data_IF_183560902196
#
_entry.id   IF_183560902196
#
_cell.length_a   1.000
_cell.length_b   1.000
_cell.length_c   1.000
_cell.angle_alpha   90.00
_cell.angle_beta   90.00
_cell.angle_gamma   90.00
#
_symmetry.space_group_name_H-M   'P 1'
#
loop_
_entity.id
_entity.type
_entity.pdbx_description
1 polymer ?
#
# COMPACT_ATOMS: atom_id res chain seq x y z
N UNK A 1 -2.65 20.00 -19.63
CA UNK A 1 -1.19 19.08 -19.30
C UNK A 1 -0.97 17.80 -20.65
N UNK A 2 -0.34 17.58 -21.61
CA UNK A 2 -0.68 16.31 -22.43
C UNK A 2 -0.24 15.38 -21.54
N UNK A 3 -1.31 14.16 -22.40
CA UNK A 3 -1.10 12.83 -21.18
C UNK A 3 0.32 12.82 -21.35
N UNK A 4 0.28 12.02 -20.34
CA UNK A 4 2.06 11.01 -20.02
C UNK A 4 2.37 10.25 -21.03
N UNK A 5 3.91 9.82 -20.91
CA UNK A 5 4.38 9.32 -22.15
C UNK A 5 4.40 7.97 -21.30
N UNK A 6 4.79 8.28 -19.87
CA UNK A 6 5.25 7.11 -19.47
C UNK A 6 5.08 7.47 -17.88
N UNK A 7 4.32 5.80 -17.12
CA UNK A 7 4.36 6.48 -15.43
C UNK A 7 5.82 6.42 -14.89
N UNK A 8 6.50 6.57 -14.02
CA UNK A 8 7.67 6.75 -13.31
C UNK A 8 7.41 5.95 -12.17
N UNK A 9 8.76 5.43 -11.92
CA UNK A 9 8.88 4.09 -11.23
C UNK A 9 8.55 5.10 -9.48
N UNK A 10 8.11 4.01 -8.64
CA UNK A 10 7.43 4.79 -6.85
C UNK A 10 8.52 5.42 -6.60
N UNK A 11 8.63 6.83 -6.12
CA UNK A 11 10.02 7.36 -5.21
C UNK A 11 10.30 7.82 -6.39
N UNK A 12 10.55 7.76 -7.84
CA UNK A 12 11.64 8.52 -8.52
C UNK A 12 12.89 7.39 -8.62
N UNK A 13 12.52 5.74 -8.34
CA UNK A 13 13.53 5.40 -8.46
C UNK A 13 14.20 4.65 -9.52
N UNK A 14 15.52 4.81 -9.37
CA UNK A 14 16.06 4.49 -11.06
C UNK A 14 16.52 3.26 -10.92
N UNK A 15 16.53 2.45 -10.04
CA UNK A 15 17.17 1.35 -10.37
C UNK A 15 16.76 0.17 -11.35
N UNK A 16 15.52 0.15 -11.63
CA UNK A 16 15.12 -0.14 -13.12
C UNK A 16 15.74 0.41 -14.53
N UNK A 17 15.97 -0.57 -15.40
CA UNK A 17 16.76 0.04 -16.90
C UNK A 17 15.61 -0.27 -17.64
N UNK A 18 16.23 0.26 -19.12
CA UNK A 18 15.09 0.25 -20.15
C UNK A 18 13.96 -0.52 -19.94
N UNK A 19 14.03 -1.33 -19.73
CA UNK A 19 13.04 -2.53 -20.06
C UNK A 19 12.26 -2.79 -18.54
N UNK A 20 12.85 -2.50 -18.15
CA UNK A 20 11.80 -2.44 -16.33
C UNK A 20 10.80 -0.97 -16.30
N UNK A 21 11.66 0.07 -17.21
CA UNK A 21 10.61 0.84 -16.98
C UNK A 21 9.90 0.75 -17.72
N UNK A 22 9.99 0.33 -18.79
CA UNK A 22 9.01 -0.13 -20.09
C UNK A 22 7.81 -1.09 -19.55
N UNK A 23 8.18 -2.15 -18.60
CA UNK A 23 7.36 -3.25 -17.55
C UNK A 23 6.53 -2.27 -16.78
N UNK A 24 7.15 -1.38 -16.20
CA UNK A 24 6.60 -0.78 -14.80
C UNK A 24 5.51 0.21 -15.49
N UNK A 25 5.67 0.94 -16.67
CA UNK A 25 4.67 1.49 -17.28
C UNK A 25 3.34 0.44 -17.87
N UNK A 26 3.77 -0.37 -18.20
CA UNK A 26 2.76 -1.09 -18.88
C UNK A 26 1.97 -1.71 -18.15
N UNK A 27 2.33 -2.16 -16.69
CA UNK A 27 1.72 -2.48 -15.68
C UNK A 27 0.72 -1.35 -14.87
N UNK A 28 1.10 -0.51 -14.59
CA UNK A 28 0.53 0.52 -14.13
C UNK A 28 -0.53 1.12 -15.32
N UNK A 29 -0.40 1.65 -16.44
CA UNK A 29 -1.34 1.91 -17.12
C UNK A 29 -2.21 0.50 -17.47
N UNK A 30 -2.02 -0.71 -17.30
CA UNK A 30 -3.16 -1.91 -17.53
C UNK A 30 -4.10 -2.09 -16.48
N UNK A 31 -2.85 -1.74 -15.05
CA UNK A 31 -4.18 -1.89 -13.86
C UNK A 31 -4.69 -0.84 -13.59
N UNK A 32 -4.51 0.44 -14.01
CA UNK A 32 -5.18 1.53 -14.74
C UNK A 32 -6.62 1.45 -15.44
N UNK A 33 -6.41 0.79 -16.53
CA UNK A 33 -7.09 0.67 -17.68
C UNK A 33 -8.27 -0.19 -16.86
N UNK A 34 -7.43 -1.53 -16.18
CA UNK A 34 -8.68 -2.43 -15.57
C UNK A 34 -9.70 -1.98 -14.60
N UNK A 35 -8.99 -1.64 -13.46
CA UNK A 35 -9.69 -1.16 -12.31
C UNK A 35 -10.98 0.23 -13.41
N UNK A 36 -10.16 0.81 -14.33
CA UNK A 36 -11.78 1.76 -14.83
C UNK A 36 -12.47 1.11 -15.40
N UNK A 37 -12.50 -0.37 -16.19
CA UNK A 37 -13.42 -1.37 -16.63
C UNK A 37 -14.39 -1.39 -15.10
N UNK A 38 -13.94 -1.50 -13.92
CA UNK A 38 -14.31 -2.54 -12.46
C UNK A 38 -14.86 -3.71 -12.81
N UNK A 39 -15.19 -4.34 -12.08
CA UNK A 39 -14.91 -5.78 -11.66
C UNK A 39 -16.11 -6.69 -12.40
N UNK A 40 -16.06 -7.70 -12.83
CA UNK A 40 -16.68 -8.29 -14.08
C UNK A 40 -17.61 -9.31 -13.19
N UNK A 41 -17.54 -9.30 -11.66
CA UNK A 41 -18.08 -10.33 -10.69
C UNK A 41 -19.02 -9.40 -9.66
N UNK A 42 -19.08 -7.90 -10.67
CA UNK A 42 -19.81 -7.27 -9.66
C UNK A 42 -20.55 -6.67 -10.11
N UNK A 43 -21.81 -6.60 -9.69
CA UNK A 43 -23.18 -5.42 -10.08
C UNK A 43 -22.93 -4.58 -9.67
N UNK A 44 -23.28 -3.10 -10.43
CA UNK A 44 -23.80 -1.66 -9.84
C UNK A 44 -21.61 -1.36 -10.12
N UNK A 45 -20.58 -1.72 -10.33
CA UNK A 45 -19.48 -1.71 -10.38
C UNK A 45 -18.54 -0.54 -11.47
N UNK A 46 -19.50 -1.19 -12.08
CA UNK A 46 -19.09 -0.42 -13.62
C UNK A 46 -19.82 0.36 -14.32
N UNK A 47 -19.58 1.26 -15.68
CA UNK A 47 -18.56 2.05 -15.42
C UNK A 47 -18.03 2.86 -14.55
N UNK A 48 -15.98 3.15 -14.68
CA UNK A 48 -15.70 3.87 -13.13
C UNK A 48 -15.47 4.95 -14.16
N UNK A 49 -16.01 5.73 -14.97
CA UNK A 49 -16.20 6.90 -15.71
C UNK A 49 -15.63 7.91 -15.27
N UNK A 50 -15.06 8.33 -13.77
CA UNK A 50 -14.52 9.80 -13.50
C UNK A 50 -13.42 8.99 -13.15
N UNK A 51 -12.68 7.79 -13.08
CA UNK A 51 -11.48 7.27 -12.48
C UNK A 51 -10.61 7.34 -14.55
N UNK A 52 -9.96 8.05 -14.69
CA UNK A 52 -8.72 8.16 -16.13
C UNK A 52 -7.21 8.09 -15.60
N UNK A 53 -6.99 7.06 -17.06
CA UNK A 53 -5.58 6.32 -17.31
C UNK A 53 -4.96 8.04 -17.84
N UNK A 54 -3.47 8.04 -17.07
CA UNK A 54 -2.82 9.74 -17.17
C UNK A 54 -1.79 9.59 -18.37
N UNK A 55 -1.62 8.27 -18.72
CA UNK A 55 -0.64 8.04 -20.35
C UNK A 55 -1.46 7.87 -21.24
N UNK A 56 -3.12 8.59 -21.19
CA UNK A 56 -4.29 8.05 -22.54
C UNK A 56 -5.35 9.23 -22.71
N UNK A 57 -5.20 9.77 -21.14
CA UNK A 57 -5.75 11.08 -21.51
C UNK A 57 -5.19 12.14 -20.83
N UNK A 58 -5.30 13.59 -21.41
CA UNK A 58 -4.51 14.64 -20.92
C UNK A 58 -5.19 15.08 -19.67
N UNK A 59 -4.55 15.84 -19.06
CA UNK A 59 -5.34 16.46 -17.36
C UNK A 59 -5.44 17.99 -17.70
N UNK A 60 -6.13 18.40 -17.27
CA UNK A 60 -7.17 19.89 -17.36
C UNK A 60 -5.79 20.99 -16.50
N UNK A 61 -5.62 22.20 -17.16
CA UNK A 61 -5.22 22.96 -17.03
C UNK A 61 -5.76 23.52 -14.88
N UNK A 62 -6.95 22.86 -14.80
CA UNK A 62 -7.35 23.25 -13.23
C UNK A 62 -6.66 21.73 -12.34
N UNK A 63 -5.90 21.21 -12.57
CA UNK A 63 -5.73 20.02 -11.93
C UNK A 63 -5.27 20.45 -10.78
N UNK A 64 -5.55 19.28 -9.52
CA UNK A 64 -5.10 19.75 -8.09
C UNK A 64 -4.45 18.48 -7.34
N UNK A 65 -3.74 18.37 -6.78
CA UNK A 65 -3.15 16.90 -6.06
C UNK A 65 -3.70 17.01 -4.52
N UNK A 66 -4.28 15.79 -4.28
CA UNK A 66 -4.90 15.66 -3.07
C UNK A 66 -4.36 14.81 -2.34
N UNK A 67 -3.49 14.38 -1.32
CA UNK A 67 -2.65 13.93 -0.24
C UNK A 67 -4.13 13.18 0.52
N UNK A 68 -3.99 12.00 0.50
CA UNK A 68 -4.44 11.40 1.66
C UNK A 68 -3.50 10.58 2.35
N UNK A 69 -3.94 10.78 3.78
CA UNK A 69 -3.17 10.63 5.24
C UNK A 69 -3.64 9.79 5.92
N UNK A 70 -3.16 8.45 6.43
CA UNK A 70 -3.64 7.71 7.22
C UNK A 70 -2.42 7.20 8.13
N UNK A 71 -2.87 6.49 9.94
CA UNK A 71 -2.13 5.74 10.74
C UNK A 71 -1.48 4.83 9.90
N UNK A 72 -0.24 4.79 10.16
CA UNK A 72 0.45 2.85 9.40
C UNK A 72 0.56 2.09 10.43
N UNK A 73 -0.32 2.43 12.36
CA UNK A 73 -0.25 1.36 12.68
C UNK A 73 -2.05 0.49 12.34
N UNK A 74 -1.56 -0.95 11.93
CA UNK A 74 -2.58 -1.65 11.85
C UNK A 74 -3.99 -1.61 13.24
N UNK A 75 -5.32 -0.74 12.37
CA UNK A 75 -6.41 -0.73 12.77
C UNK A 75 -7.28 -1.96 13.21
N UNK A 76 -6.80 -2.92 12.11
CA UNK A 76 -7.36 -4.30 12.91
C UNK A 76 -6.93 -4.83 13.96
N UNK A 77 -5.43 -4.86 14.34
CA UNK A 77 -4.84 -5.12 15.70
C UNK A 77 -5.64 -4.19 16.84
N UNK A 78 -5.48 -2.97 16.21
CA UNK A 78 -6.01 -2.35 17.52
C UNK A 78 -7.17 -2.35 18.30
N UNK A 79 -8.72 -2.63 17.37
CA UNK A 79 -9.52 -2.94 17.50
C UNK A 79 -9.66 -4.51 17.84
N UNK A 80 -9.13 -5.18 18.24
CA UNK A 80 -9.29 -6.50 18.44
C UNK A 80 -8.00 -6.72 19.91
N UNK A 81 -7.60 -5.70 20.59
CA UNK A 81 -6.74 -5.73 21.32
C UNK A 81 -7.49 -5.00 22.88
N UNK A 82 -7.21 -5.50 23.82
CA UNK A 82 -7.70 -4.67 25.26
C UNK A 82 -6.87 -3.88 26.05
N UNK A 83 -5.43 -3.84 25.39
CA UNK A 83 -4.60 -2.82 25.78
C UNK A 83 -3.75 -2.46 24.72
N UNK A 84 -3.19 -1.16 25.27
CA UNK A 84 -1.59 -1.02 24.36
C UNK A 84 -0.75 -2.13 24.10
N UNK A 85 -0.29 -2.95 24.99
CA UNK A 85 1.14 -3.54 25.44
C UNK A 85 -0.05 -4.65 23.99
N UNK A 86 -0.96 -5.44 24.33
CA UNK A 86 -1.09 -6.56 23.61
C UNK A 86 -1.02 -6.13 22.10
N UNK A 87 -1.50 -4.71 21.61
CA UNK A 87 -1.78 -4.41 19.89
C UNK A 87 -0.39 -4.35 19.70
N UNK A 88 0.75 -3.75 20.36
CA UNK A 88 2.05 -3.73 20.20
C UNK A 88 2.84 -4.85 19.70
N UNK A 89 2.35 -5.61 21.06
CA UNK A 89 3.28 -7.54 20.49
C UNK A 89 2.32 -8.10 19.77
N UNK A 90 1.14 -7.82 19.50
CA UNK A 90 0.50 -8.57 18.14
C UNK A 90 0.81 -7.71 16.60
N UNK A 91 1.48 -6.68 16.71
CA UNK A 91 2.02 -5.93 15.67
C UNK A 91 2.71 -6.14 15.36
N UNK A 92 3.70 -6.16 16.16
CA UNK A 92 5.26 -6.72 15.83
C UNK A 92 5.69 -8.33 16.21
N UNK A 93 4.35 -9.21 16.22
CA UNK A 93 4.59 -10.30 15.79
C UNK A 93 5.13 -11.45 14.04
N UNK A 94 3.96 -10.87 13.65
CA UNK A 94 4.12 -10.79 12.11
C UNK A 94 3.72 -9.51 11.78
N UNK A 95 4.97 -10.04 9.90
CA UNK A 95 4.52 -9.38 8.62
C UNK A 95 2.90 -9.37 8.27
N UNK A 96 2.18 -10.20 8.46
CA UNK A 96 0.94 -10.54 8.05
C UNK A 96 -0.42 -9.69 8.30
N UNK A 97 0.03 -8.89 9.78
CA UNK A 97 -0.88 -7.35 10.90
C UNK A 97 -0.71 -7.01 9.99
N UNK A 98 0.13 -6.30 9.73
CA UNK A 98 1.15 -4.90 9.25
C UNK A 98 0.10 -4.68 8.03
N UNK A 99 -0.74 -4.48 8.28
CA UNK A 99 -2.23 -3.86 6.70
C UNK A 99 -2.34 -2.56 6.45
N UNK A 100 -1.14 -1.91 6.63
CA UNK A 100 -1.60 -0.18 6.67
C UNK A 100 -0.40 0.52 5.55
N UNK A 101 0.22 -0.57 4.84
CA UNK A 101 0.81 0.09 3.66
C UNK A 101 2.26 0.56 4.50
N UNK A 102 2.66 -0.32 5.00
CA UNK A 102 4.20 0.34 6.41
C UNK A 102 3.87 -1.25 6.99
N UNK A 103 4.97 -1.55 6.52
CA UNK A 103 5.25 -2.81 7.24
C UNK A 103 7.15 -2.70 7.61
N UNK A 104 7.68 -3.66 9.09
CA UNK A 104 8.54 -3.04 9.84
C UNK A 104 9.61 -4.34 10.01
N UNK A 105 10.92 -4.04 10.18
CA UNK A 105 11.44 -4.86 10.99
C UNK A 105 12.04 -4.46 12.07
N UNK A 106 13.16 -4.97 13.10
CA UNK A 106 13.68 -4.62 14.14
C UNK A 106 14.82 -4.95 14.32
N UNK A 107 15.77 -4.46 14.72
CA UNK A 107 16.98 -4.57 15.29
C UNK A 107 17.31 -4.90 16.67
N UNK A 108 17.59 -5.85 17.92
CA UNK A 108 17.62 -5.42 19.18
C UNK A 108 19.49 -5.98 19.03
N UNK A 109 19.88 -5.57 20.33
CA UNK A 109 21.22 -5.46 20.52
C UNK A 109 21.22 -6.84 21.79
N UNK A 110 22.32 -7.37 22.11
CA UNK A 110 22.21 -8.66 22.89
C UNK A 110 21.68 -8.61 24.35
N UNK A 111 21.11 -7.46 24.91
CA UNK A 111 20.38 -6.58 25.72
C UNK A 111 18.76 -6.97 25.71
N UNK A 112 18.63 -7.55 24.13
CA UNK A 112 16.99 -7.59 23.64
C UNK A 112 16.50 -5.77 24.04
N UNK A 113 17.65 -4.90 23.83
CA UNK A 113 17.03 -3.20 23.69
C UNK A 113 16.92 -3.35 21.92
N UNK A 114 15.85 -2.25 21.58
CA UNK A 114 16.28 -1.81 20.47
C UNK A 114 16.62 -1.00 19.64
N UNK A 115 17.45 -1.02 18.91
CA UNK A 115 18.84 0.21 18.68
C UNK A 115 18.51 0.28 17.30
N UNK A 116 17.53 -0.18 16.26
CA UNK A 116 17.18 0.28 14.68
C UNK A 116 15.81 -0.48 14.69
N UNK A 117 15.12 0.25 13.65
CA UNK A 117 13.83 -0.12 13.13
C UNK A 117 13.80 0.45 11.50
N UNK A 118 13.72 -0.72 10.83
CA UNK A 118 13.29 -0.18 8.79
C UNK A 118 11.78 -0.41 8.98
N UNK A 119 11.43 0.97 8.64
CA UNK A 119 10.38 0.57 7.64
C UNK A 119 9.92 0.62 6.20
N UNK A 120 9.57 0.38 5.79
CA UNK A 120 8.77 0.17 4.26
C UNK A 120 7.42 0.47 3.71
N UNK A 121 7.52 1.24 2.23
CA UNK A 121 6.17 1.44 1.88
C UNK A 121 6.30 0.63 0.44
N UNK A 122 7.52 0.67 0.19
CA UNK A 122 7.67 -0.27 -1.41
C UNK A 122 6.75 -1.33 -1.84
N UNK A 123 5.69 -1.28 -2.95
CA UNK A 123 5.23 -1.89 -3.30
C UNK A 123 5.46 -3.32 -4.24
N UNK A 124 5.20 -4.73 -3.62
CA UNK A 124 5.93 -5.69 -4.24
C UNK A 124 6.09 -5.59 -5.53
N UNK A 125 4.91 -5.15 -6.96
CA UNK A 125 4.95 -5.17 -7.97
C UNK A 125 6.59 -4.60 -8.42
N UNK A 126 6.87 -3.52 -7.95
CA UNK A 126 8.29 -3.11 -8.36
C UNK A 126 9.20 -4.17 -8.66
N UNK A 127 9.57 -4.78 -7.10
CA UNK A 127 10.25 -5.52 -7.23
C UNK A 127 10.08 -6.75 -7.78
N UNK A 128 8.89 -7.00 -8.09
CA UNK A 128 8.38 -8.08 -9.48
C UNK A 128 9.00 -7.92 -10.60
N UNK A 129 8.86 -6.57 -10.84
CA UNK A 129 9.72 -5.71 -12.44
C UNK A 129 10.91 -5.77 -12.41
N UNK A 130 11.66 -5.51 -11.56
CA UNK A 130 12.85 -5.09 -11.16
C UNK A 130 13.60 -6.50 -10.99
N UNK A 131 13.27 -7.75 -10.67
CA UNK A 131 13.54 -8.77 -10.14
C UNK A 131 13.41 -9.65 -11.94
N UNK A 132 12.64 -9.69 -13.13
CA UNK A 132 12.64 -10.38 -14.25
C UNK A 132 13.75 -9.21 -14.92
N UNK A 133 13.76 -7.81 -14.86
CA UNK A 133 14.63 -7.17 -16.06
C UNK A 133 15.80 -7.05 -15.32
N UNK A 134 16.15 -7.17 -14.01
CA UNK A 134 17.39 -6.71 -13.48
C UNK A 134 17.67 -7.51 -12.12
N UNK A 135 18.02 -8.88 -11.88
CA UNK A 135 18.01 -9.83 -11.24
C UNK A 135 19.32 -9.41 -9.42
N UNK A 136 20.46 -8.89 -10.19
CA UNK A 136 21.71 -8.58 -9.95
C UNK A 136 21.45 -7.12 -9.32
N UNK A 137 20.83 -6.48 -9.33
CA UNK A 137 20.43 -5.53 -8.87
C UNK A 137 19.29 -5.48 -7.80
N UNK A 138 18.38 -6.59 -7.96
CA UNK A 138 17.71 -6.96 -6.41
C UNK A 138 18.83 -6.94 -5.66
N UNK A 139 19.22 -8.37 -5.70
CA UNK A 139 20.68 -8.87 -4.51
C UNK A 139 21.17 -7.60 -4.38
N UNK A 140 22.07 -6.69 -4.99
CA UNK A 140 22.51 -5.57 -4.65
C UNK A 140 21.67 -5.01 -3.20
N UNK A 141 20.51 -4.38 -4.06
CA UNK A 141 19.85 -3.61 -2.83
C UNK A 141 19.61 -4.31 -1.73
N UNK A 142 19.05 -5.36 -1.05
CA UNK A 142 19.15 -6.53 -0.19
C UNK A 142 19.95 -6.60 0.61
N UNK A 143 20.76 -5.87 -0.28
CA UNK A 143 22.57 -6.28 0.52
C UNK A 143 22.45 -4.73 0.99
N UNK A 144 22.17 -3.74 0.55
CA UNK A 144 22.20 -2.47 1.07
C UNK A 144 21.61 -1.81 2.27
N UNK A 145 19.99 -2.50 2.09
CA UNK A 145 18.72 -1.88 2.95
C UNK A 145 18.57 -3.02 3.68
N UNK A 146 18.87 -4.49 3.30
CA UNK A 146 18.49 -5.48 4.72
C UNK A 146 19.97 -5.95 5.39
N UNK A 147 20.57 -6.51 4.45
CA UNK A 147 21.85 -7.26 4.90
C UNK A 147 22.76 -7.79 3.98
N UNK A 148 24.18 -7.20 4.32
CA UNK A 148 25.32 -7.81 3.41
C UNK A 148 25.40 -9.08 2.71
N UNK A 149 24.77 -10.07 3.81
CA UNK A 149 25.14 -11.42 3.67
C UNK A 149 24.12 -12.10 2.34
N UNK A 150 23.36 -11.18 2.11
CA UNK A 150 21.86 -11.71 1.31
C UNK A 150 22.98 -12.52 0.10
N UNK A 151 22.62 -13.41 0.17
CA UNK A 151 22.70 -14.90 -1.47
C UNK A 151 21.82 -14.45 -2.51
N UNK A 152 21.68 -15.02 -3.65
CA UNK A 152 20.80 -15.03 -4.78
C UNK A 152 19.79 -15.93 -4.29
N UNK A 153 20.30 -17.11 -4.00
CA UNK A 153 19.89 -18.02 -3.47
C UNK A 153 18.92 -18.09 -2.20
N UNK A 154 18.77 -16.85 -1.90
CA UNK A 154 18.08 -16.44 -0.49
C UNK A 154 16.61 -16.03 -1.30
N UNK A 155 17.10 -15.27 -2.41
CA UNK A 155 16.30 -14.26 -2.88
C UNK A 155 15.20 -15.23 -4.69
N UNK A 156 15.99 -15.97 -5.00
CA UNK A 156 15.30 -16.60 -5.86
C UNK A 156 15.02 -18.02 -6.19
N UNK A 157 14.31 -18.64 -6.24
CA UNK A 157 14.12 -20.25 -6.72
C UNK A 157 14.99 -20.84 -7.49
N UNK A 158 15.25 -22.62 -7.54
CA UNK A 158 15.59 -23.35 -8.03
C UNK A 158 15.50 -22.97 -10.07
N UNK A 159 14.15 -22.10 -9.97
CA UNK A 159 13.82 -21.68 -11.59
C UNK A 159 14.25 -20.61 -12.10
N UNK A 160 14.47 -19.52 -11.15
CA UNK A 160 15.50 -17.94 -11.20
C UNK A 160 14.24 -17.05 -10.67
N UNK A 161 12.89 -17.94 -10.60
CA UNK A 161 11.76 -16.92 -9.94
C UNK A 161 12.05 -16.47 -9.02
N UNK A 162 11.84 -14.93 -8.60
CA UNK A 162 11.84 -13.86 -7.49
C UNK A 162 10.77 -14.73 -6.28
N UNK A 163 11.33 -14.79 -5.13
CA UNK A 163 10.66 -15.49 -3.86
C UNK A 163 9.54 -13.98 -2.96
N UNK A 164 8.74 -13.86 -3.38
CA UNK A 164 8.45 -12.81 -2.52
C UNK A 164 8.32 -12.35 -1.15
N UNK A 165 8.11 -13.57 -0.57
CA UNK A 165 8.20 -13.94 0.80
C UNK A 165 9.33 -14.85 0.81
N UNK A 166 10.40 -14.17 0.61
CA UNK A 166 11.89 -15.06 1.00
C UNK A 166 12.62 -14.91 2.37
N UNK A 167 13.20 -15.29 2.48
CA UNK A 167 14.28 -15.21 3.98
C UNK A 167 14.31 -14.06 5.15
N UNK A 168 14.50 -12.99 4.20
CA UNK A 168 14.98 -11.66 4.63
C UNK A 168 13.51 -10.63 4.40
N UNK A 169 12.27 -11.19 4.34
CA UNK A 169 11.16 -10.12 3.91
C UNK A 169 9.87 -11.42 4.94
N UNK A 170 10.07 -12.64 5.32
CA UNK A 170 9.00 -13.26 6.17
C UNK A 170 8.62 -12.76 7.55
N UNK A 171 9.85 -11.83 8.52
CA UNK A 171 8.91 -11.97 9.57
C UNK A 171 9.60 -10.21 9.99
N UNK A 172 9.74 -9.89 11.49
CA UNK A 172 9.73 -8.24 12.08
C UNK A 172 11.21 -8.71 12.63
N UNK A 173 12.42 -9.49 12.07
CA UNK A 173 13.02 -9.15 12.42
C UNK A 173 14.82 -9.56 11.43
N UNK A 174 14.55 -10.34 10.38
CA UNK A 174 15.54 -10.31 9.53
C UNK A 174 15.49 -9.38 8.51
N UNK A 175 14.47 -8.85 7.89
CA UNK A 175 14.17 -7.94 7.42
C UNK A 175 13.27 -7.30 6.82
N UNK A 176 12.84 -5.94 5.69
CA UNK A 176 11.49 -5.71 5.31
C UNK A 176 12.09 -4.96 4.30
N UNK A 177 12.06 -5.43 3.26
CA UNK A 177 12.73 -5.25 2.27
C UNK A 177 11.39 -4.44 0.81
N UNK A 178 10.20 -4.95 1.27
CA UNK A 178 9.30 -4.48 0.25
C UNK A 178 8.19 -4.88 1.19
N UNK A 179 6.62 -4.59 0.72
CA UNK A 179 5.14 -5.26 1.68
C UNK A 179 5.20 -6.07 0.79
N UNK A 180 5.10 -7.21 2.29
CA UNK A 180 4.44 -9.00 1.98
C UNK A 180 3.15 -9.14 2.17
N UNK A 181 2.20 -8.26 3.08
CA UNK A 181 1.07 -8.24 3.32
C UNK A 181 0.27 -8.27 2.50
N UNK A 182 -0.72 -9.23 2.55
CA UNK A 182 -1.68 -9.31 1.00
C UNK A 182 -2.20 -8.42 0.33
N UNK A 183 -2.52 -7.50 1.19
CA UNK A 183 -3.88 -6.52 1.30
C UNK A 183 -2.79 -5.40 0.78
N UNK A 184 -1.69 -5.00 1.03
CA UNK A 184 -0.59 -3.93 1.09
C UNK A 184 0.18 -4.05 -0.60
N UNK A 185 -0.52 -4.28 -1.55
CA UNK A 185 -0.29 -3.94 -2.95
C UNK A 185 -0.68 -2.53 -3.15
N UNK A 186 0.13 -2.58 -4.64
CA UNK A 186 0.03 -1.11 -5.70
C UNK A 186 -1.53 -0.92 -6.06
N UNK A 187 -1.66 -2.24 -6.96
CA UNK A 187 -3.08 -2.88 -7.53
C UNK A 187 -4.13 -2.76 -7.15
N UNK A 188 -4.57 -3.15 -5.49
CA UNK A 188 -4.88 -3.03 -4.74
C UNK A 188 -5.64 -1.45 -4.32
N UNK A 189 -4.35 -0.46 -4.58
CA UNK A 189 -4.55 0.80 -4.15
C UNK A 189 -4.95 1.59 -5.44
N UNK A 190 -4.53 1.43 -6.70
CA UNK A 190 -5.15 1.62 -7.94
C UNK A 190 -6.82 0.99 -8.46
N UNK A 191 -7.25 0.21 -7.98
CA UNK A 191 -8.70 -0.28 -7.72
C UNK A 191 -9.32 0.36 -6.65
N UNK A 192 -9.13 0.42 -5.72
CA UNK A 192 -9.68 1.13 -4.03
C UNK A 192 -10.42 2.85 -4.97
N UNK A 193 -9.14 3.59 -5.37
CA UNK A 193 -8.92 4.67 -6.07
C UNK A 193 -10.57 4.87 -7.17
N UNK A 194 -10.00 3.83 -8.18
CA UNK A 194 -10.96 3.84 -8.79
C UNK A 194 -12.30 3.48 -8.67
N UNK A 195 -12.70 2.53 -7.87
CA UNK A 195 -14.13 2.27 -7.02
C UNK A 195 -14.49 3.40 -6.19
N UNK A 196 -13.53 4.03 -5.73
CA UNK A 196 -14.34 5.19 -5.23
C UNK A 196 -14.59 6.34 -5.85
N UNK A 197 -14.19 6.20 -7.32
CA UNK A 197 -14.68 7.36 -8.19
C UNK A 197 -16.14 7.25 -8.13
N UNK A 198 -17.09 6.07 -8.16
CA UNK A 198 -18.40 6.28 -8.19
C UNK A 198 -19.27 7.13 -7.01
N UNK A 199 -19.74 7.84 -7.59
CA UNK A 199 -20.79 8.98 -6.57
C UNK A 199 -22.04 7.72 -6.32
N UNK A 200 -22.04 7.45 -4.72
CA UNK A 200 -23.46 6.85 -5.22
C UNK A 200 -25.13 7.29 -4.57
N UNK A 201 -26.01 6.94 -4.80
CA UNK A 201 -27.12 7.51 -3.86
C UNK A 201 -27.92 6.12 -3.59
N UNK A 202 -28.46 6.42 -2.53
CA UNK A 202 -29.76 4.83 -1.94
C UNK A 202 -30.64 5.91 -1.45
N UNK A 203 -32.05 6.03 -2.52
CA UNK A 203 -33.37 6.24 -2.08
C UNK A 203 -33.41 8.16 -2.15
N UNK A 204 -32.78 8.55 -3.23
CA UNK A 204 -32.78 9.96 -2.86
C UNK A 204 -31.68 10.27 -2.03
N UNK A 205 -30.43 9.92 -1.18
CA UNK A 205 -29.51 10.47 -0.58
C UNK A 205 -28.47 10.13 -1.17
N UNK A 206 -27.38 10.79 -1.38
CA UNK A 206 -26.19 10.57 -1.33
C UNK A 206 -25.67 10.35 -0.65
N UNK A 207 -24.81 8.92 -0.96
CA UNK A 207 -23.80 8.67 0.30
C UNK A 207 -22.56 9.24 0.43
N UNK A 208 -22.21 9.51 1.46
CA UNK A 208 -21.12 10.74 1.33
C UNK A 208 -20.37 10.15 2.98
N UNK A 209 -21.09 9.17 4.15
CA UNK A 209 -20.01 8.37 5.01
C UNK A 209 -18.92 7.73 5.32
N UNK A 210 -17.32 8.03 5.34
CA UNK A 210 -16.86 6.74 4.80
C UNK A 210 -17.12 5.36 5.05
N UNK A 211 -18.11 5.20 6.06
CA UNK A 211 -18.09 3.57 6.55
C UNK A 211 -19.17 3.33 5.02
N UNK A 212 -20.10 4.45 4.87
CA UNK A 212 -21.49 3.85 4.36
C UNK A 212 -20.70 4.13 2.46
N UNK A 213 -19.95 4.21 2.30
CA UNK A 213 -18.96 4.54 1.07
C UNK A 213 -18.20 2.93 0.59
N UNK A 214 -18.10 2.38 1.84
CA UNK A 214 -17.07 1.54 1.59
C UNK A 214 -17.64 0.15 1.40
N UNK A 215 -19.29 0.33 2.52
CA UNK A 215 -19.80 -0.67 2.51
C UNK A 215 -20.70 -0.92 1.32
N UNK A 216 -20.99 0.27 0.86
CA UNK A 216 -21.76 0.16 -0.35
C UNK A 216 -21.01 -0.02 -2.12
N UNK A 217 -19.68 0.37 -1.99
CA UNK A 217 -18.52 0.40 -3.03
C UNK A 217 -18.01 -0.98 -2.93
N UNK A 218 -17.96 -1.76 -1.86
CA UNK A 218 -17.02 -3.17 -1.84
C UNK A 218 -15.25 -2.75 -2.63
N UNK A 219 -15.06 -1.54 -2.21
CA UNK A 219 -13.78 -1.66 -3.27
C UNK A 219 -12.31 -1.59 -1.98
N UNK A 220 -12.84 -2.45 -1.22
CA UNK A 220 -11.71 -2.40 0.25
C UNK A 220 -12.05 -2.56 1.58
N UNK A 221 -11.86 -2.90 2.63
CA UNK A 221 -11.88 -3.47 3.87
C UNK A 221 -12.24 -2.30 4.62
N UNK A 222 -13.58 -2.32 5.41
CA UNK A 222 -14.04 -1.54 6.49
C UNK A 222 -12.92 -1.01 7.46
N UNK A 223 -12.34 -2.03 8.21
CA UNK A 223 -11.91 -1.80 9.60
C UNK A 223 -10.22 -1.47 9.85
N UNK A 224 -9.96 -1.22 7.80
CA UNK A 224 -8.28 -0.83 8.33
C UNK A 224 -8.91 0.94 8.12
N UNK A 225 -7.59 1.55 8.50
CA UNK A 225 -7.49 2.91 8.51
C UNK A 225 -7.60 3.69 6.67
N UNK A 226 -6.89 3.02 6.06
CA UNK A 226 -6.53 3.36 5.26
C UNK A 226 -7.84 3.22 3.56
N UNK A 227 -8.86 2.14 3.68
CA UNK A 227 -9.38 1.86 2.72
C UNK A 227 -10.58 2.75 3.02
N UNK A 228 -11.26 3.07 4.29
CA UNK A 228 -12.45 3.91 4.22
C UNK A 228 -12.62 5.25 3.86
N UNK A 229 -10.72 5.65 4.26
CA UNK A 229 -10.79 7.27 4.32
C UNK A 229 -10.04 7.61 2.95
N UNK A 230 -9.68 6.91 2.40
CA UNK A 230 -9.49 6.92 0.93
C UNK A 230 -10.66 6.90 -0.24
N UNK A 231 -11.65 6.01 0.10
CA UNK A 231 -12.79 5.81 -0.48
C UNK A 231 -13.21 7.51 0.10
N UNK A 232 -13.25 7.82 1.19
CA UNK A 232 -14.14 9.35 1.73
C UNK A 232 -13.40 10.07 0.64
N UNK A 233 -12.10 10.46 0.69
CA UNK A 233 -11.70 11.84 0.02
C UNK A 233 -11.62 11.70 -1.38
N UNK A 234 -11.42 10.42 -1.97
CA UNK A 234 -11.66 10.11 -3.11
C UNK A 234 -12.70 10.47 -3.85
N UNK A 235 -13.97 10.05 -3.17
CA UNK A 235 -15.50 10.30 -3.67
C UNK A 235 -16.42 12.02 -3.06
N UNK A 236 -15.26 12.49 -1.73
CA UNK A 236 -15.75 13.70 -1.86
C UNK A 236 -15.29 14.62 -3.11
N UNK A 237 -14.05 14.33 -3.71
CA UNK A 237 -13.67 14.83 -5.28
C UNK A 237 -14.43 14.64 -6.33
N UNK A 238 -14.84 13.23 -6.20
CA UNK A 238 -16.18 12.66 -7.73
C UNK A 238 -17.16 13.50 -7.36
N UNK A 239 -17.50 13.60 -6.36
CA UNK A 239 -18.74 14.76 -5.81
C UNK A 239 -18.72 16.43 -6.39
N UNK A 240 -17.51 16.65 -6.62
CA UNK A 240 -17.00 17.84 -6.86
C UNK A 240 -17.27 17.76 -8.55
N UNK A 241 -18.03 16.62 -9.17
CA UNK A 241 -18.51 16.44 -10.82
C UNK A 241 -16.75 16.61 -11.69
N UNK A 242 -15.36 16.51 -10.86
CA UNK A 242 -14.18 15.82 -10.93
C UNK A 242 -14.01 14.90 -11.93
N UNK A 243 -12.68 14.82 -12.70
CA UNK A 243 -12.28 13.38 -12.91
C UNK A 243 -11.12 13.28 -12.35
N UNK A 244 -10.66 11.70 -11.69
CA UNK A 244 -9.69 11.71 -11.13
C UNK A 244 -8.52 10.73 -11.78
N UNK A 245 -7.64 11.00 -11.37
CA UNK A 245 -6.76 9.33 -11.56
C UNK A 245 -4.97 9.42 -10.17
N UNK A 246 -4.53 8.44 -9.88
CA UNK A 246 -3.82 8.81 -9.09
C UNK A 246 -2.45 9.53 -9.93
N UNK A 247 -1.96 10.38 -8.81
CA UNK A 247 -0.96 11.21 -9.45
C UNK A 247 0.40 10.43 -9.69
N UNK A 248 1.31 10.73 -10.59
CA UNK A 248 2.49 10.21 -11.11
C UNK A 248 3.60 10.53 -10.12
N UNK A 249 4.71 9.99 -9.36
CA UNK A 249 4.55 8.50 -9.48
C UNK A 249 3.57 7.95 -8.81
N UNK A 250 2.91 6.69 -9.09
CA UNK A 250 1.73 6.02 -8.67
C UNK A 250 2.69 4.83 -7.38
N UNK A 251 2.26 5.79 -6.53
CA UNK A 251 2.89 4.86 -5.09
C UNK A 251 2.06 5.14 -4.11
N UNK A 252 2.63 4.53 -2.36
CA UNK A 252 2.51 4.89 -0.75
C UNK A 252 3.36 5.73 -0.99
N UNK A 253 3.49 6.63 -0.21
CA UNK A 253 4.43 6.82 0.72
C UNK A 253 4.77 7.55 2.01
N UNK A 254 5.64 7.69 2.66
CA UNK A 254 6.30 8.20 3.96
C UNK A 254 5.47 9.67 3.79
N UNK A 255 4.52 9.99 4.65
CA UNK A 255 4.13 11.52 5.05
C UNK A 255 4.68 12.15 6.29
N UNK A 256 5.15 11.50 7.29
CA UNK A 256 5.94 12.04 8.30
C UNK A 256 5.72 10.97 9.03
N UNK A 257 6.50 11.15 10.53
CA UNK A 257 6.51 10.70 11.52
C UNK A 257 6.53 11.79 12.85
N UNK A 258 5.50 11.62 13.25
CA UNK A 258 4.96 12.73 14.60
C UNK A 258 5.84 12.61 15.72
N UNK A 259 6.79 13.05 16.52
CA UNK A 259 7.08 12.94 17.96
C UNK A 259 6.53 13.58 18.56
N UNK A 260 5.52 14.36 18.49
CA UNK A 260 4.82 14.91 19.70
C UNK A 260 4.70 14.07 21.32
N UNK A 261 5.34 14.48 21.84
CA UNK A 261 5.52 13.88 23.26
C UNK A 261 6.50 12.65 23.16
N UNK A 262 7.60 12.60 22.50
CA UNK A 262 8.58 11.74 22.72
C UNK A 262 9.70 12.90 23.47
N UNK A 263 10.56 11.87 24.15
CA UNK A 263 11.81 12.50 24.87
C UNK A 263 12.64 11.51 24.16
N UNK A 264 13.86 11.85 23.96
CA UNK A 264 15.78 10.80 24.00
C UNK A 264 16.20 11.48 25.92
N UNK A 265 16.57 10.58 26.07
CA UNK A 265 17.77 10.83 27.36
C UNK A 265 18.60 11.65 27.22
N UNK A 266 19.44 12.26 26.06
CA UNK A 266 19.78 13.49 25.85
C UNK A 266 19.17 14.76 25.46
N UNK A 267 17.98 14.92 25.24
CA UNK A 267 17.28 15.92 25.22
C UNK A 267 17.25 16.62 24.02
N UNK A 268 17.97 15.50 23.22
CA UNK A 268 18.46 16.06 21.20
C UNK A 268 16.72 15.40 20.87
N UNK A 269 16.61 16.11 19.66
CA UNK A 269 15.31 16.12 18.76
C UNK A 269 14.91 14.85 17.91
N UNK A 270 13.93 13.66 19.08
CA UNK A 270 13.57 12.18 18.68
C UNK A 270 13.44 12.13 17.19
N UNK A 271 13.13 13.78 16.12
CA UNK A 271 13.04 13.17 15.20
C UNK A 271 13.95 12.84 13.98
N UNK A 272 15.08 13.96 14.59
CA UNK A 272 16.39 13.46 13.89
C UNK A 272 16.94 12.08 14.09
N UNK A 273 16.64 11.50 14.67
CA UNK A 273 17.18 9.35 14.59
C UNK A 273 15.99 8.60 13.19
N UNK A 274 15.56 9.94 12.71
CA UNK A 274 14.06 9.04 11.54
C UNK A 274 14.63 9.73 10.13
N UNK A 275 15.06 8.82 9.36
CA UNK A 275 15.82 9.11 8.10
C UNK A 275 14.64 8.24 7.15
N UNK A 276 14.92 9.06 5.82
CA UNK A 276 14.40 8.51 4.75
C UNK A 276 15.56 7.95 3.70
N UNK A 277 15.61 6.72 3.57
CA UNK A 277 17.15 5.77 3.11
C UNK A 277 17.06 5.59 1.70
N UNK A 278 15.46 5.62 0.89
CA UNK A 278 15.05 5.12 -0.49
C UNK A 278 13.58 6.18 -0.68
N UNK A 279 13.45 6.79 -2.25
CA UNK A 279 12.78 7.49 -2.41
C UNK A 279 13.14 8.59 -2.95
N UNK A 280 12.47 9.83 -3.15
CA UNK A 280 12.75 11.10 -3.37
C UNK A 280 12.48 12.07 -1.69
N UNK A 281 12.66 13.14 -1.79
CA UNK A 281 12.38 13.97 -1.04
C UNK A 281 10.61 13.98 -0.62
N UNK A 282 9.82 14.08 -1.49
CA UNK A 282 8.10 13.86 -1.88
C UNK A 282 7.60 12.30 -1.76
N UNK A 283 8.43 11.57 -2.10
CA UNK A 283 7.53 10.10 -2.42
C UNK A 283 8.82 9.27 -1.45
N UNK A 284 9.11 9.44 -0.37
CA UNK A 284 9.89 8.50 0.25
C UNK A 284 9.48 7.03 0.42
N UNK A 285 9.93 6.44 0.22
CA UNK A 285 9.65 4.28 0.31
C UNK A 285 9.77 3.67 1.21
N UNK A 286 11.45 4.16 1.77
CA UNK A 286 12.01 3.80 3.05
C UNK A 286 12.21 4.66 4.14
N UNK A 287 12.03 4.01 5.25
CA UNK A 287 12.84 5.30 6.06
C UNK A 287 13.61 4.14 7.66
N UNK A 288 14.11 4.75 8.16
CA UNK A 288 15.03 3.72 9.46
C UNK A 288 15.11 4.81 10.92
N UNK A 289 14.66 5.03 11.55
CA UNK A 289 14.49 4.77 13.21
C UNK A 289 15.77 4.11 13.78
N UNK A 290 16.66 5.25 14.38
CA UNK A 290 18.12 4.56 14.46
C UNK A 290 18.99 5.43 15.65
N UNK A 291 19.09 5.37 16.90
CA UNK A 291 19.96 6.27 17.38
C UNK A 291 21.52 5.13 17.14
N UNK A 292 22.40 6.33 16.39
CA UNK A 292 24.18 6.17 16.69
C UNK A 292 24.56 5.42 17.94
N UNK A 293 25.29 4.34 17.81
CA UNK A 293 25.90 3.70 19.33
C UNK A 293 27.26 4.89 19.98
N UNK A 294 27.45 6.05 19.04
CA UNK A 294 28.07 7.18 19.73
C UNK A 294 27.13 7.78 21.03
N UNK A 295 25.37 7.65 20.73
CA UNK A 295 24.76 8.32 21.90
C UNK A 295 24.98 7.70 23.07
N UNK A 296 25.27 6.81 23.39
CA UNK A 296 25.38 6.15 24.51
C UNK A 296 23.87 5.95 25.19
N UNK A 297 23.02 6.02 24.65
CA UNK A 297 21.52 4.79 24.65
C UNK A 297 21.13 4.61 23.48
N UNK A 298 19.93 3.70 23.24
CA UNK A 298 19.28 3.04 21.92
C UNK A 298 18.13 3.54 22.12
N UNK A 299 17.36 2.66 20.90
CA UNK A 299 15.41 3.70 20.62
C UNK A 299 15.01 3.09 22.12
N UNK A 300 15.50 2.10 22.89
CA UNK A 300 14.73 1.56 23.73
C UNK A 300 15.00 2.31 24.86
N UNK A 301 15.43 3.33 25.23
CA UNK A 301 15.54 4.57 25.99
C UNK A 301 14.70 5.62 26.37
N UNK A 302 14.12 5.79 24.05
CA UNK A 302 13.46 7.00 24.22
C UNK A 302 11.88 6.60 24.77
N UNK A 303 11.28 7.68 25.31
CA UNK A 303 10.31 7.57 25.58
C UNK A 303 9.09 8.27 24.81
N UNK A 304 7.79 7.83 24.75
CA UNK A 304 6.56 7.98 24.04
C UNK A 304 5.87 8.24 25.17
N UNK A 305 5.35 9.29 25.26
CA UNK A 305 4.23 10.12 26.40
C UNK A 305 4.62 9.40 28.18
N UNK A 306 6.21 9.42 28.45
CA UNK A 306 6.32 8.85 29.61
C UNK A 306 6.99 7.33 29.27
N UNK A 307 6.59 6.45 28.36
CA UNK A 307 6.75 4.83 28.26
C UNK A 307 7.67 4.66 27.36
N UNK A 308 8.90 3.41 27.85
CA UNK A 308 9.66 3.21 26.83
C UNK A 308 9.12 2.58 25.93
N UNK A 309 10.66 2.91 24.69
CA UNK A 309 10.03 2.18 23.42
C UNK A 309 10.53 0.25 23.44
N UNK A 310 9.22 -0.34 23.74
CA UNK A 310 9.35 -1.48 23.78
C UNK A 310 9.13 -2.50 22.48
N UNK A 311 8.59 -1.47 21.95
CA UNK A 311 8.27 -2.11 20.31
C UNK A 311 8.30 -1.00 19.15
N UNK A 312 8.52 -1.70 18.07
CA UNK A 312 8.66 -1.17 16.94
C UNK A 312 6.87 -0.66 16.49
N UNK A 313 6.11 -1.03 16.60
CA UNK A 313 4.89 -0.83 16.46
C UNK A 313 4.43 0.36 17.96
N UNK A 314 5.18 0.39 18.44
CA UNK A 314 5.13 2.30 19.26
C UNK A 314 5.10 3.26 18.36
N UNK A 315 6.09 3.18 18.01
CA UNK A 315 6.85 3.96 16.62
C UNK A 315 5.46 4.32 15.60
N UNK A 316 4.80 3.15 15.26
CA UNK A 316 4.27 2.79 13.95
C UNK A 316 2.72 3.55 14.10
N UNK A 317 2.38 3.89 15.39
CA UNK A 317 1.50 5.02 16.36
C UNK A 317 1.50 6.35 15.53
N UNK A 318 2.43 6.43 15.28
CA UNK A 318 2.77 7.55 14.72
C UNK A 318 3.46 8.72 13.37
N UNK A 319 3.68 7.26 12.53
CA UNK A 319 3.89 7.67 11.28
C UNK A 319 2.54 7.51 10.24
N UNK A 320 2.70 8.44 9.41
CA UNK A 320 1.55 8.46 8.20
C UNK A 320 1.60 8.29 7.21
N UNK A 321 1.34 7.47 6.46
CA UNK A 321 1.55 7.08 5.17
C UNK A 321 0.76 7.63 4.24
N UNK A 322 1.04 8.12 2.86
CA UNK A 322 -0.15 8.77 2.27
C UNK A 322 -0.14 7.89 0.78
N UNK A 323 -1.12 8.23 -0.08
CA UNK A 323 -1.25 8.41 -1.51
C UNK A 323 -1.50 10.58 -2.10
N UNK A 324 -1.70 9.85 -3.35
CA UNK A 324 -1.96 11.40 -4.01
C UNK A 324 -2.67 10.49 -4.84
N UNK A 325 -3.88 11.75 -5.02
CA UNK A 325 -5.28 11.49 -5.87
C UNK A 325 -4.90 12.82 -6.67
N UNK A 326 -4.80 12.94 -7.99
CA UNK A 326 -4.80 14.23 -9.40
C UNK A 326 -6.25 14.09 -9.33
N UNK A 327 -6.83 15.70 -9.41
CA UNK A 327 -8.55 15.80 -9.85
C UNK A 327 -8.32 16.94 -10.56
N UNK A 328 -9.07 16.62 -12.07
CA UNK A 328 -8.93 17.79 -12.76
C UNK A 328 -10.70 17.65 -12.95
N UNK A 329 -10.99 18.58 -14.13
CA UNK A 329 -12.42 18.92 -14.70
C UNK A 329 -13.35 19.21 -14.23
N UNK A 330 -13.22 20.12 -12.82
CA UNK A 330 -13.99 20.29 -12.03
C UNK A 330 -15.29 20.98 -12.49
N UNK A 331 -16.34 20.60 -11.92
CA UNK A 331 -17.93 20.74 -12.27
C UNK A 331 -18.23 20.35 -13.75
N UNK A 332 -17.13 19.69 -14.63
CA UNK A 332 -17.46 19.43 -16.25
C UNK A 332 -17.81 17.66 -16.21
N UNK A 333 -17.90 16.63 -15.35
CA UNK A 333 -18.19 15.49 -15.29
C UNK A 333 -19.77 15.26 -15.22
N UNK A 334 -20.38 14.96 -15.72
CA UNK A 334 -21.89 14.41 -16.36
C UNK A 334 -22.38 13.37 -15.70
N UNK A 335 -21.41 12.23 -15.63
CA UNK A 335 -21.76 11.40 -14.87
C UNK A 335 -22.57 11.51 -13.88
N UNK A 336 -23.49 10.37 -14.54
CA UNK A 336 -25.04 9.87 -13.15
C UNK A 336 -24.45 9.11 -11.72
N UNK A 337 -24.93 9.37 -10.46
CA UNK A 337 -24.83 8.45 -9.14
C UNK A 337 -25.40 7.10 -9.67
N UNK A 338 -24.74 6.51 -9.08
CA UNK A 338 -25.17 5.02 -9.17
C UNK A 338 -25.74 5.43 -7.96
N UNK A 339 -27.17 4.76 -8.78
CA UNK A 339 -28.44 4.39 -7.33
C UNK A 339 -28.77 2.72 -6.55
N UNK A 340 -27.47 2.08 -6.34
CA UNK A 340 -27.53 1.48 -6.08
C UNK A 340 -26.24 1.08 -5.70
N UNK A 341 -26.11 0.03 -4.63
CA UNK A 341 -24.64 -0.58 -3.83
C UNK A 341 -24.21 -1.93 -4.67
N UNK A 342 -23.07 -2.24 -4.65
CA UNK A 342 -22.32 -3.04 -5.29
C UNK A 342 -23.15 -4.52 -4.55
N UNK A 343 -23.44 -5.38 -5.90
CA UNK A 343 -23.88 -6.86 -5.36
C UNK A 343 -23.22 -7.96 -6.42
N UNK A 344 -23.03 -8.46 -5.73
CA UNK A 344 -22.10 -9.69 -6.55
C UNK A 344 -23.54 -10.04 -7.55
N UNK A 345 -22.58 -10.59 -9.00
CA UNK A 345 -23.42 -11.11 -9.84
C UNK A 345 -23.56 -12.33 -9.62
N UNK A 346 -24.51 -13.45 -10.04
CA UNK A 346 -25.11 -14.22 -9.96
C UNK A 346 -23.85 -15.00 -10.90
N UNK A 347 -23.84 -15.56 -10.93
CA UNK A 347 -22.63 -16.65 -11.56
C UNK A 347 -24.00 -17.47 -12.64
N UNK A 348 -24.41 -17.07 -13.78
CA UNK A 348 -25.14 -17.53 -14.78
C UNK A 348 -24.89 -18.96 -14.73
N UNK A 349 -25.41 -20.13 -14.48
CA UNK A 349 -25.85 -21.54 -14.82
C UNK A 349 -25.66 -21.93 -15.95
N UNK A 350 -24.13 -21.66 -16.32
CA UNK A 350 -24.00 -22.49 -17.86
C UNK A 350 -24.38 -23.88 -17.87
N UNK A 351 -25.69 -23.43 -18.18
CA UNK A 351 -25.93 -25.09 -18.34
C UNK A 351 -25.61 -25.91 -19.55
N UNK A 352 -24.65 -26.42 -19.04
CA UNK A 352 -24.00 -27.69 -19.82
C UNK A 352 -25.03 -28.76 -20.05
N UNK A 353 -26.05 -29.09 -20.53
CA UNK A 353 -26.85 -30.21 -20.78
C UNK A 353 -25.54 -31.17 -20.90
N UNK A 354 -25.77 -31.94 -19.81
CA UNK A 354 -25.17 -33.22 -19.80
C UNK A 354 -25.70 -34.54 -20.61
N UNK A 355 -24.63 -34.40 -22.14
CA UNK A 355 -25.34 -35.82 -22.79
C UNK A 355 -23.24 -35.73 -23.44
N UNK A 356 -22.37 -36.70 -23.03
CA UNK A 356 -21.26 -37.31 -23.55
C UNK A 356 -20.47 -37.39 -22.52
N UNK A 357 -19.43 -38.06 -22.23
CA UNK A 357 -17.91 -38.87 -22.37
C UNK A 357 -17.64 -38.38 -20.73
N UNK A 358 -17.78 -39.89 -20.19
CA UNK A 358 -16.40 -40.57 -19.66
C UNK A 358 -15.22 -40.54 -18.98
N UNK A 359 -15.32 -40.94 -17.85
CA UNK A 359 -14.27 -41.21 -16.73
C UNK A 359 -13.00 -40.55 -17.41
N UNK A 360 -12.54 -39.36 -16.05
CA UNK A 360 -11.43 -39.98 -15.47
C UNK A 360 -11.50 -39.12 -13.93
N UNK A 361 -9.85 -39.62 -13.20
CA UNK A 361 -9.95 -39.55 -11.54
C UNK A 361 -9.45 -38.35 -11.15
N UNK A 362 -10.09 -38.04 -9.65
CA UNK A 362 -9.78 -37.07 -8.68
C UNK A 362 -8.31 -36.73 -8.47
N UNK A 363 -7.46 -35.63 -8.24
CA UNK A 363 -7.79 -34.74 -6.84
C UNK A 363 -8.28 -33.19 -6.49
N UNK A 364 -9.15 -32.83 -6.07
CA UNK A 364 -8.69 -31.79 -4.56
C UNK A 364 -7.92 -30.96 -4.86
N UNK A 365 -8.45 -29.28 -5.23
CA UNK A 365 -7.53 -28.00 -4.09
C UNK A 365 -8.38 -27.00 -4.54
N UNK A 366 -9.41 -26.54 -4.31
CA UNK A 366 -9.75 -25.01 -4.30
C UNK A 366 -10.43 -24.82 -2.42
N UNK A 367 -10.08 -23.95 -2.38
CA UNK A 367 -10.69 -23.22 -0.47
C UNK A 367 -9.35 -22.80 -0.10
N UNK A 368 -9.51 -21.23 -0.09
CA UNK A 368 -9.27 -20.36 0.69
C UNK A 368 -8.98 -18.88 0.42
N UNK A 369 -10.22 -17.60 0.21
CA UNK A 369 -9.95 -16.90 1.40
C UNK A 369 -8.79 -15.71 1.78
#
# INVERSE_FOLDING_TARGET
MPHLASFDPPGNLTDLDAAGRQAWNDYISQTTDRSIQGRPDHTNDSPRAQYYNLTKADTDADAVDHDVSWIAFPRQVKIRATSDRQRWESADASRDVQDEYCEWSVTRNADGKITRVDFTCEGPEYWEVLSRTSPDTVVALYREFVKDSVTKEDLFDGSGQYIHRNRWNTDTVNGAMHLVQAANTLGAEIELVAGATIVREQNGRLLTGEQELIACGQYGARQRNSDPHIGGVVNSVARMKADLSLANPVGLYFNDLSVAGWQTPDGSDPKANWKYVRGDKTHPVRAVYEVSESSGFTVSDIKILGKPIAYAAQIADFISIKATVLACRFGRSIVQPMTACVDQADAAFAGFSMESVGKLDVPVALRML
#
